data_IF_845491139794
#
_entry.id   IF_845491139794
#
_cell.length_a   1.000
_cell.length_b   1.000
_cell.length_c   1.000
_cell.angle_alpha   90.00
_cell.angle_beta   90.00
_cell.angle_gamma   90.00
#
_symmetry.space_group_name_H-M   'P 1'
#
loop_
_entity.id
_entity.type
_entity.pdbx_description
1 polymer ?
#
# COMPACT_ATOMS: atom_id res chain seq x y z
N UNK A 1 8.16 -2.71 5.73
CA UNK A 1 6.86 -2.59 4.80
C UNK A 1 7.13 -2.74 3.79
N UNK A 2 6.11 -3.97 2.65
CA UNK A 2 6.65 -4.08 1.40
C UNK A 2 5.50 -3.54 0.52
N UNK A 3 6.21 -2.59 -0.43
CA UNK A 3 5.50 -1.26 -0.89
C UNK A 3 4.57 -2.59 -2.33
N UNK A 4 4.98 -3.50 -2.63
CA UNK A 4 4.03 -4.22 -3.34
C UNK A 4 2.15 -4.23 -2.89
N UNK A 5 2.32 -3.80 -1.69
CA UNK A 5 1.08 -4.19 -1.19
C UNK A 5 0.02 -2.76 -1.29
N UNK A 6 0.89 -1.17 -2.45
CA UNK A 6 0.02 -0.52 -2.75
C UNK A 6 0.42 -0.61 -4.09
N UNK A 7 0.16 -1.34 -4.88
CA UNK A 7 0.28 -1.79 -6.28
C UNK A 7 -1.00 -1.95 -6.67
N UNK A 8 -1.20 -1.20 -7.89
CA UNK A 8 -2.53 -1.00 -8.52
C UNK A 8 -2.58 -1.84 -9.89
N UNK A 9 -3.59 -1.86 -10.95
CA UNK A 9 -3.90 -2.27 -12.54
C UNK A 9 -3.14 -0.67 -13.06
N UNK A 10 -2.59 -0.78 -14.08
CA UNK A 10 -2.47 0.60 -14.70
C UNK A 10 -3.50 0.30 -15.96
N UNK A 11 -3.32 1.54 -16.92
CA UNK A 11 -4.35 1.28 -17.83
C UNK A 11 -4.07 -0.01 -19.21
N UNK A 12 -2.59 -0.43 -19.07
CA UNK A 12 -2.29 -1.98 -19.53
C UNK A 12 -2.51 -2.78 -19.02
N UNK A 13 -3.05 -3.12 -18.07
CA UNK A 13 -2.78 -4.47 -16.90
C UNK A 13 -1.72 -4.36 -16.65
N UNK A 14 -0.92 -4.01 -16.15
CA UNK A 14 0.25 -4.22 -15.46
C UNK A 14 0.44 -3.85 -14.46
N UNK A 15 0.76 -4.48 -12.94
CA UNK A 15 1.38 -4.39 -11.60
C UNK A 15 2.47 -3.37 -11.35
N UNK A 16 1.55 -1.89 -11.13
CA UNK A 16 2.51 -0.80 -10.44
C UNK A 16 2.58 -0.47 -9.46
N UNK A 17 3.44 -0.19 -8.91
CA UNK A 17 3.81 0.71 -7.42
C UNK A 17 4.36 2.18 -7.96
N UNK A 18 3.66 2.89 -7.77
CA UNK A 18 3.68 4.53 -8.09
C UNK A 18 4.51 4.79 -6.82
N UNK A 19 5.52 6.01 -7.73
CA UNK A 19 6.40 7.07 -6.69
C UNK A 19 5.02 8.37 -6.71
N UNK A 20 5.67 8.57 -5.12
CA UNK A 20 4.25 9.53 -4.64
C UNK A 20 4.23 9.26 -3.10
N UNK A 21 3.70 10.40 -2.38
CA UNK A 21 3.16 10.32 -0.84
C UNK A 21 1.88 9.69 -1.00
N UNK A 22 2.06 8.57 -0.18
CA UNK A 22 1.20 7.67 0.20
C UNK A 22 0.25 7.72 1.78
N UNK A 23 -0.60 8.56 1.86
CA UNK A 23 -1.53 8.93 2.95
C UNK A 23 -2.06 7.55 3.64
N UNK A 24 -1.85 7.42 4.74
CA UNK A 24 -2.36 6.21 5.32
C UNK A 24 -3.24 6.55 6.78
N UNK A 25 -4.43 6.24 6.83
CA UNK A 25 -5.88 6.83 7.54
C UNK A 25 -5.83 5.08 8.38
N UNK A 26 -6.17 5.07 9.43
CA UNK A 26 -6.47 4.26 10.57
C UNK A 26 -7.45 4.83 11.54
N UNK A 27 -8.46 3.93 11.68
CA UNK A 27 -9.92 4.06 12.21
C UNK A 27 -10.82 3.15 12.35
N UNK A 28 -12.14 3.47 12.96
CA UNK A 28 -13.37 2.78 13.29
C UNK A 28 -14.14 2.34 11.93
N UNK A 29 -13.94 3.03 10.59
CA UNK A 29 -14.48 2.72 9.16
C UNK A 29 -13.53 4.20 8.11
N UNK A 30 -14.12 3.90 7.44
CA UNK A 30 -13.55 4.71 6.33
C UNK A 30 -14.15 5.90 6.32
N UNK A 31 -15.52 6.31 6.75
CA UNK A 31 -15.85 7.52 7.33
C UNK A 31 -15.56 8.26 8.52
N UNK A 32 -14.57 7.64 9.20
CA UNK A 32 -14.19 7.93 10.76
C UNK A 32 -12.97 7.33 11.15
N UNK A 33 -11.99 8.16 10.19
CA UNK A 33 -10.22 8.08 10.32
C UNK A 33 -9.98 8.96 11.56
N UNK A 34 -9.46 8.42 12.84
CA UNK A 34 -8.98 8.93 13.59
C UNK A 34 -7.38 9.09 14.06
N UNK A 35 -6.43 8.25 12.91
CA UNK A 35 -5.41 8.71 13.17
C UNK A 35 -4.72 8.81 11.56
N UNK A 36 -3.88 9.42 10.99
CA UNK A 36 -3.35 9.54 10.06
C UNK A 36 -1.72 9.96 9.82
N UNK A 37 -1.18 9.50 9.23
CA UNK A 37 0.33 9.06 8.58
C UNK A 37 0.66 9.37 7.28
N UNK A 38 2.12 9.44 6.84
CA UNK A 38 2.27 9.23 5.51
C UNK A 38 3.61 8.63 5.43
N UNK A 39 4.09 8.76 3.81
CA UNK A 39 5.27 7.64 3.52
C UNK A 39 5.21 8.10 2.27
N UNK A 40 6.62 8.34 1.95
CA UNK A 40 6.59 8.33 0.41
C UNK A 40 7.30 7.18 -0.10
N UNK A 41 6.90 6.69 -1.17
CA UNK A 41 7.52 5.43 -2.43
C UNK A 41 8.53 6.79 -3.27
N UNK A 42 9.77 6.10 -3.64
CA UNK A 42 10.31 7.41 -4.11
C UNK A 42 10.42 7.00 -5.22
N UNK A 43 10.19 5.55 -5.47
CA UNK A 43 10.61 4.98 -7.41
C UNK A 43 9.51 4.44 -7.42
N UNK A 44 8.81 4.42 -9.37
CA UNK A 44 7.91 3.92 -9.82
C UNK A 44 8.77 2.26 -10.34
N UNK A 45 7.84 1.33 -9.70
CA UNK A 45 8.30 -0.03 -10.44
C UNK A 45 6.81 -0.97 -10.76
N UNK A 46 7.45 -1.45 -12.08
CA UNK A 46 6.23 -2.58 -12.33
C UNK A 46 6.90 -3.60 -11.62
N UNK A 47 6.22 -4.91 -11.10
CA UNK A 47 6.00 -5.78 -10.25
C UNK A 47 5.21 -6.94 -10.82
N UNK A 48 5.64 -8.28 -10.54
CA UNK A 48 5.17 -9.70 -10.68
C UNK A 48 3.95 -9.70 -9.39
N UNK A 49 2.51 -9.37 -10.44
CA UNK A 49 1.02 -9.75 -9.31
C UNK A 49 1.31 -10.83 -9.08
N UNK A 50 1.91 -12.30 -9.50
CA UNK A 50 1.67 -13.19 -8.88
C UNK A 50 2.65 -13.68 -7.42
N UNK A 51 3.66 -12.91 -7.54
CA UNK A 51 4.10 -12.61 -6.10
C UNK A 51 4.20 -11.78 -5.13
N UNK A 52 3.18 -10.70 -5.47
CA UNK A 52 2.64 -9.65 -4.34
C UNK A 52 2.23 -9.96 -2.97
N UNK A 53 2.49 -9.66 -2.37
CA UNK A 53 1.80 -9.38 -1.23
C UNK A 53 1.04 -9.08 -0.67
N UNK A 54 -0.21 -9.41 -0.68
CA UNK A 54 -1.48 -8.86 -0.39
C UNK A 54 -2.00 -8.36 1.14
N UNK A 55 -1.02 -8.74 1.71
CA UNK A 55 -1.23 -8.40 3.56
C UNK A 55 0.16 -8.29 4.15
N UNK A 56 0.56 -7.39 5.27
CA UNK A 56 1.88 -7.13 6.22
C UNK A 56 1.46 -8.46 7.38
N UNK A 57 2.47 -9.19 7.53
CA UNK A 57 2.67 -9.63 8.90
C UNK A 57 2.10 -8.92 9.78
N UNK A 58 1.06 -9.81 10.90
CA UNK A 58 0.91 -8.79 12.05
C UNK A 58 1.42 -9.79 13.05
N UNK A 59 1.20 -9.41 14.60
CA UNK A 59 2.00 -9.75 15.89
C UNK A 59 0.72 -8.99 16.66
N UNK A 60 0.05 -9.89 17.01
CA UNK A 60 -0.47 -9.75 18.70
C UNK A 60 0.12 -9.45 19.27
N UNK A 61 0.04 -7.97 20.51
CA UNK A 61 1.03 -8.20 21.42
C UNK A 61 0.15 -7.85 22.24
N UNK A 62 0.45 -8.72 23.54
CA UNK A 62 -1.04 -8.40 24.65
C UNK A 62 -0.10 -7.25 25.58
#
# INVERSE_FOLDING_TARGET
MNTDQTAFLDSHMQWIVEAGEITVGVGGSSEEIQLTGKFVITDTAVIDGKTRGFYAKSNIVD
#
